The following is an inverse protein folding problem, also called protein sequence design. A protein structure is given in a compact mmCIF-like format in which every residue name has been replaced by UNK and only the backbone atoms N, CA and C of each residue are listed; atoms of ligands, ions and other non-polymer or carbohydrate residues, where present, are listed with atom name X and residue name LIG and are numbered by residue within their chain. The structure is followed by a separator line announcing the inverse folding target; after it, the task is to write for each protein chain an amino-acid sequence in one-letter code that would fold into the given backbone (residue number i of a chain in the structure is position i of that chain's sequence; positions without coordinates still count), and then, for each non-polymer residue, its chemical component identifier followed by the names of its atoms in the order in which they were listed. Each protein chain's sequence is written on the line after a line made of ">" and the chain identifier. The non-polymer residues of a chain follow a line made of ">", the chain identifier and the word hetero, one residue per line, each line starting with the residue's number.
data_IF_489558125067
#
_entry.id   IF_489558125067
#
_cell.length_a   1.000
_cell.length_b   1.000
_cell.length_c   1.000
_cell.angle_alpha   90.00
_cell.angle_beta   90.00
_cell.angle_gamma   90.00
#
_symmetry.space_group_name_H-M   'P 1'
#
loop_
_entity.id
_entity.type
_entity.pdbx_description
1 polymer ?
#
# COMPACT_ATOMS: atom_id res chain seq x y z
N UNK A 1 -42.33 13.90 23.94
CA UNK A 1 -41.02 13.46 24.42
C UNK A 1 -39.88 13.26 23.44
N UNK A 2 -38.93 13.96 23.41
CA UNK A 2 -38.13 13.67 22.59
C UNK A 2 -37.46 12.80 22.55
N UNK A 3 -37.11 11.82 21.77
CA UNK A 3 -36.44 10.79 21.18
C UNK A 3 -35.11 10.86 20.86
N UNK A 4 -33.88 10.43 22.20
CA UNK A 4 -32.95 10.71 21.49
C UNK A 4 -32.26 9.91 20.33
N UNK A 5 -31.18 10.18 19.65
CA UNK A 5 -31.03 9.70 18.37
C UNK A 5 -29.91 8.36 18.87
N UNK A 6 -30.36 7.27 18.09
CA UNK A 6 -29.86 6.22 18.72
C UNK A 6 -28.08 5.89 18.40
N UNK A 7 -27.09 5.82 19.44
CA UNK A 7 -26.11 5.34 19.39
C UNK A 7 -25.46 5.16 18.38
N UNK A 8 -24.28 5.89 17.73
CA UNK A 8 -23.94 4.90 16.79
C UNK A 8 -22.87 3.79 17.05
N UNK A 9 -22.56 2.94 16.05
CA UNK A 9 -21.85 1.73 16.20
C UNK A 9 -20.64 1.78 16.55
N UNK A 10 -19.72 0.77 17.43
CA UNK A 10 -18.71 1.13 18.18
C UNK A 10 -17.86 0.70 17.32
N UNK A 11 -17.17 2.38 16.97
CA UNK A 11 -15.55 1.90 15.91
C UNK A 11 -15.67 3.17 14.92
N UNK A 12 -17.37 4.19 15.15
CA UNK A 12 -16.86 4.96 13.85
C UNK A 12 -16.09 6.23 14.54
N UNK A 13 -14.86 6.77 14.04
CA UNK A 13 -14.63 7.65 14.54
C UNK A 13 -15.33 8.94 14.46
N UNK A 14 -15.54 10.15 15.15
CA UNK A 14 -16.59 11.28 15.15
C UNK A 14 -16.63 11.86 13.93
N UNK A 15 -17.44 12.21 13.10
CA UNK A 15 -16.94 12.63 12.32
C UNK A 15 -16.60 14.45 11.95
N UNK A 16 -16.19 14.99 11.30
CA UNK A 16 -15.57 16.72 11.58
C UNK A 16 -16.53 17.41 11.37
N UNK A 17 -16.10 18.80 12.15
CA UNK A 17 -17.53 19.40 12.14
C UNK A 17 -17.64 20.06 10.69
N UNK A 18 -16.63 19.91 9.79
CA UNK A 18 -17.00 20.11 8.35
C UNK A 18 -18.12 19.09 7.27
N UNK A 19 -17.95 17.84 7.88
CA UNK A 19 -18.55 16.61 7.10
C UNK A 19 -20.21 16.97 8.25
N UNK A 20 -20.36 17.08 9.44
CA UNK A 20 -21.46 17.33 10.45
C UNK A 20 -21.95 18.86 9.38
N UNK A 21 -21.60 19.85 9.19
CA UNK A 21 -22.16 20.79 8.21
C UNK A 21 -22.63 20.60 6.80
N UNK A 22 -22.00 19.73 6.15
CA UNK A 22 -22.23 18.67 5.12
C UNK A 22 -23.58 18.75 5.10
N UNK A 23 -23.48 17.32 5.90
CA UNK A 23 -25.02 16.62 6.21
C UNK A 23 -26.43 17.13 6.88
N UNK A 24 -26.00 18.54 7.50
CA UNK A 24 -27.01 19.11 7.88
C UNK A 24 -27.50 20.19 6.77
N UNK A 25 -26.75 20.38 5.44
CA UNK A 25 -26.88 20.96 4.18
C UNK A 25 -27.54 19.78 3.36
N UNK A 26 -27.69 18.56 3.80
CA UNK A 26 -28.95 18.10 3.17
C UNK A 26 -30.12 18.28 3.25
N UNK A 27 -30.92 18.65 2.26
CA UNK A 27 -32.45 18.98 2.75
C UNK A 27 -33.48 17.63 3.23
N UNK A 28 -33.49 17.66 4.72
CA UNK A 28 -34.46 16.44 5.68
C UNK A 28 -35.83 16.57 5.02
N UNK A 29 -36.16 17.83 4.57
CA UNK A 29 -37.84 17.71 3.42
C UNK A 29 -37.65 17.64 2.08
N UNK A 30 -38.72 16.52 1.50
CA UNK A 30 -39.42 16.52 0.14
C UNK A 30 -38.97 18.23 -0.65
N UNK A 31 -37.76 18.46 -0.97
CA UNK A 31 -37.43 19.12 -2.33
C UNK A 31 -37.69 19.09 -3.37
N UNK A 32 -38.90 19.64 -4.45
CA UNK A 32 -39.13 19.46 -5.56
C UNK A 32 -38.25 19.67 -6.41
N UNK A 33 -37.70 18.64 -7.10
CA UNK A 33 -36.33 18.65 -8.27
C UNK A 33 -36.70 18.30 -9.35
N UNK A 34 -36.05 18.32 -10.26
CA UNK A 34 -36.30 17.86 -11.64
C UNK A 34 -34.45 17.41 -12.19
N UNK A 35 -34.71 16.68 -13.14
CA UNK A 35 -33.26 16.15 -13.90
C UNK A 35 -33.33 17.26 -15.24
N UNK A 36 -31.76 17.35 -15.61
CA UNK A 36 -31.88 18.13 -16.36
C UNK A 36 -30.74 17.87 -17.29
N UNK A 37 -30.85 16.85 -18.37
CA UNK A 37 -29.79 16.32 -19.46
C UNK A 37 -28.90 17.73 -19.35
N UNK A 38 -27.85 18.18 -18.92
CA UNK A 38 -26.56 19.12 -19.62
C UNK A 38 -25.60 18.45 -20.97
N UNK A 39 -25.69 18.69 -22.10
CA UNK A 39 -24.46 18.15 -22.97
C UNK A 39 -23.15 19.55 -23.07
N UNK A 40 -22.13 18.65 -22.67
CA UNK A 40 -20.67 19.52 -22.47
C UNK A 40 -20.24 20.00 -23.97
N UNK A 41 -20.42 21.47 -24.02
CA UNK A 41 -20.28 21.45 -25.63
C UNK A 41 -18.56 21.10 -26.13
N UNK A 42 -18.67 21.09 -27.24
CA UNK A 42 -17.39 20.45 -28.08
C UNK A 42 -15.90 20.93 -27.69
N UNK A 43 -16.08 21.67 -27.23
CA UNK A 43 -14.61 22.71 -26.88
C UNK A 43 -14.00 22.82 -25.19
N UNK A 44 -14.79 21.83 -24.75
CA UNK A 44 -14.46 21.67 -23.25
C UNK A 44 -12.97 20.59 -23.51
N UNK A 45 -12.08 19.74 -22.52
CA UNK A 45 -11.28 19.16 -22.37
C UNK A 45 -12.09 17.84 -22.97
N UNK A 46 -10.84 17.07 -23.19
CA UNK A 46 -11.44 16.13 -24.14
C UNK A 46 -11.60 14.62 -23.54
N UNK A 47 -11.51 14.67 -22.43
CA UNK A 47 -12.47 13.61 -21.39
C UNK A 47 -13.57 13.78 -21.14
N UNK A 48 -14.30 15.38 -21.33
CA UNK A 48 -15.67 15.38 -20.64
C UNK A 48 -16.29 16.17 -22.09
N UNK A 49 -15.69 16.47 -23.43
CA UNK A 49 -16.34 17.03 -24.00
C UNK A 49 -17.24 16.25 -25.25
N UNK A 50 -18.49 16.64 -25.40
CA UNK A 50 -19.61 15.80 -26.15
C UNK A 50 -20.61 14.72 -25.13
N UNK A 51 -19.56 14.45 -23.73
CA UNK A 51 -20.66 14.06 -22.99
C UNK A 51 -21.68 14.49 -22.22
N UNK A 52 -23.21 13.53 -22.18
CA UNK A 52 -24.31 14.24 -21.40
C UNK A 52 -24.23 14.14 -19.40
N UNK A 53 -24.34 14.68 -18.96
CA UNK A 53 -25.00 14.47 -17.47
C UNK A 53 -25.84 15.34 -17.21
N UNK A 54 -26.42 14.29 -16.24
CA UNK A 54 -27.88 14.97 -15.37
C UNK A 54 -27.41 15.83 -14.50
N UNK A 55 -28.33 17.00 -14.14
CA UNK A 55 -28.16 17.79 -12.83
C UNK A 55 -29.07 18.17 -12.35
N UNK A 56 -29.31 17.92 -11.22
CA UNK A 56 -30.80 18.14 -10.26
C UNK A 56 -30.66 19.81 -10.16
N UNK A 57 -32.40 20.20 -10.67
CA UNK A 57 -32.56 21.69 -10.88
C UNK A 57 -34.06 21.34 -10.11
N UNK A 58 -33.72 23.03 -9.29
CA UNK A 58 -35.41 23.26 -8.90
C UNK A 58 -36.24 23.21 -9.87
N UNK A 59 -37.04 22.45 -9.48
CA UNK A 59 -38.36 21.81 -10.83
C UNK A 59 -39.22 23.22 -11.22
N UNK A 60 -39.21 24.36 -10.33
CA UNK A 60 -39.89 25.17 -10.59
C UNK A 60 -39.57 26.19 -11.29
N UNK A 61 -38.25 26.24 -11.45
CA UNK A 61 -36.95 27.71 -11.83
C UNK A 61 -35.73 27.29 -13.24
N UNK A 62 -36.23 25.96 -12.66
CA UNK A 62 -34.37 25.31 -13.52
C UNK A 62 -33.05 25.31 -13.05
N UNK A 63 -33.52 26.06 -12.00
CA UNK A 63 -31.66 26.53 -11.52
C UNK A 63 -31.13 25.61 -10.74
N UNK A 64 -30.13 25.71 -10.56
CA UNK A 64 -29.17 24.77 -9.83
C UNK A 64 -29.43 25.29 -8.13
N UNK A 65 -29.17 26.76 -8.42
CA UNK A 65 -29.30 27.26 -6.88
C UNK A 65 -30.51 27.85 -7.17
N UNK A 66 -31.96 27.93 -6.43
CA UNK A 66 -32.56 28.77 -6.99
C UNK A 66 -33.37 29.62 -4.97
N UNK A 67 -32.89 30.94 -5.57
CA UNK A 67 -33.18 31.79 -4.16
C UNK A 67 -34.51 31.75 -3.91
N UNK A 68 -35.37 31.66 -4.70
CA UNK A 68 -36.67 31.72 -4.62
C UNK A 68 -37.29 30.38 -4.09
N UNK A 69 -37.11 29.23 -3.97
CA UNK A 69 -37.19 28.30 -3.65
C UNK A 69 -36.23 27.73 -2.10
N UNK A 70 -34.95 28.46 -2.06
CA UNK A 70 -34.41 28.27 -1.09
C UNK A 70 -33.46 27.12 -1.12
N UNK A 71 -33.25 26.51 -2.37
CA UNK A 71 -32.82 25.16 -2.22
C UNK A 71 -31.45 25.50 -3.71
N UNK A 72 -30.75 25.08 -3.00
CA UNK A 72 -29.08 24.32 -3.41
C UNK A 72 -28.32 23.48 -3.70
N UNK A 73 -28.79 22.66 -4.92
CA UNK A 73 -28.15 21.54 -5.51
C UNK A 73 -26.67 21.47 -5.98
N UNK A 74 -25.94 22.59 -5.82
CA UNK A 74 -25.00 23.04 -6.60
C UNK A 74 -23.81 21.95 -5.42
N UNK A 75 -23.90 21.83 -3.94
CA UNK A 75 -23.06 20.44 -3.53
C UNK A 75 -23.40 18.94 -4.48
N UNK A 76 -24.54 18.57 -3.97
CA UNK A 76 -25.18 17.18 -4.96
C UNK A 76 -24.40 17.33 -6.31
N UNK A 77 -24.87 18.06 -7.01
CA UNK A 77 -24.25 18.01 -8.54
C UNK A 77 -22.76 18.18 -8.64
N UNK A 78 -21.99 19.19 -8.09
CA UNK A 78 -20.91 18.77 -7.73
C UNK A 78 -19.99 17.56 -7.18
N UNK A 79 -20.92 16.66 -6.25
CA UNK A 79 -20.36 15.81 -5.55
C UNK A 79 -20.91 14.48 -6.61
N UNK A 80 -22.28 14.43 -7.38
CA UNK A 80 -22.39 13.32 -8.40
C UNK A 80 -21.03 13.53 -9.49
N UNK A 81 -20.54 14.83 -10.37
CA UNK A 81 -19.92 14.74 -11.33
C UNK A 81 -18.41 14.76 -10.53
N UNK A 82 -18.17 14.59 -9.49
CA UNK A 82 -16.64 14.08 -8.84
C UNK A 82 -16.96 12.40 -8.61
N UNK A 83 -18.06 12.38 -8.39
CA UNK A 83 -17.99 10.35 -8.45
C UNK A 83 -18.10 9.87 -9.72
N UNK A 84 -18.75 10.34 -10.50
CA UNK A 84 -18.79 9.87 -12.24
C UNK A 84 -17.15 10.31 -12.57
N UNK A 85 -16.48 10.70 -12.59
CA UNK A 85 -15.11 11.23 -12.65
C UNK A 85 -14.04 10.49 -12.12
N UNK A 86 -14.33 10.18 -10.91
CA UNK A 86 -13.79 9.49 -10.35
C UNK A 86 -13.05 8.59 -10.76
N UNK A 87 -11.61 7.70 -10.64
CA UNK A 87 -11.56 6.81 -10.88
C UNK A 87 -11.76 5.32 -10.11
N UNK A 88 -11.81 4.25 -10.63
CA UNK A 88 -12.92 3.44 -9.71
C UNK A 88 -12.32 3.19 -8.53
N UNK A 89 -10.61 3.13 -8.71
CA UNK A 89 -9.76 3.24 -7.64
C UNK A 89 -10.28 4.08 -6.77
N UNK A 90 -10.86 5.26 -6.94
CA UNK A 90 -10.94 6.20 -5.79
C UNK A 90 -12.25 5.74 -5.04
N UNK A 91 -13.14 5.11 -5.29
CA UNK A 91 -14.32 4.74 -4.87
C UNK A 91 -14.20 3.31 -4.27
N UNK A 92 -14.54 3.64 -2.97
CA UNK A 92 -14.48 1.89 -2.46
C UNK A 92 -16.04 1.03 -2.74
N UNK A 93 -15.65 -0.54 -2.73
CA UNK A 93 -16.60 -1.17 -3.64
C UNK A 93 -17.48 -1.61 -2.35
N UNK A 94 -18.55 -2.58 -2.25
CA UNK A 94 -20.01 -2.28 -1.79
C UNK A 94 -18.79 -3.73 -0.49
N UNK A 95 -19.33 -3.37 0.73
CA UNK A 95 -18.76 -4.49 1.44
C UNK A 95 -18.59 -5.93 0.95
N UNK A 96 -17.33 -7.03 1.18
CA UNK A 96 -17.32 -7.83 1.12
C UNK A 96 -16.91 -8.25 -0.94
N UNK A 97 -16.99 -7.39 -1.61
CA UNK A 97 -16.51 -7.42 -2.71
C UNK A 97 -14.45 -7.36 -3.07
N UNK A 98 -14.21 -8.77 -3.27
CA UNK A 98 -12.36 -8.72 -3.43
C UNK A 98 -12.12 -8.03 -4.43
N UNK A 99 -10.66 -7.21 -4.03
CA UNK A 99 -10.10 -6.98 -5.21
C UNK A 99 -9.62 -6.99 -6.32
N UNK A 100 -10.25 -6.62 -7.41
CA UNK A 100 -9.83 -6.67 -8.58
C UNK A 100 -8.49 -7.45 -8.89
N UNK A 101 -8.15 -8.23 -9.68
CA UNK A 101 -7.20 -9.31 -9.38
C UNK A 101 -5.92 -8.50 -10.25
N UNK A 102 -6.23 -7.40 -11.24
CA UNK A 102 -5.06 -7.11 -12.41
C UNK A 102 -4.21 -6.35 -11.67
N UNK A 103 -4.27 -6.02 -10.25
CA UNK A 103 -2.75 -5.27 -9.56
C UNK A 103 -1.94 -6.52 -9.36
N UNK A 104 -2.77 -7.61 -8.58
CA UNK A 104 -2.05 -8.78 -8.28
C UNK A 104 -1.38 -9.37 -9.29
N UNK A 105 -1.84 -9.35 -10.43
CA UNK A 105 -1.20 -9.89 -11.37
C UNK A 105 0.18 -8.55 -12.07
N UNK A 106 -0.39 -7.59 -12.37
CA UNK A 106 0.81 -6.66 -12.85
C UNK A 106 2.01 -6.69 -11.45
N UNK A 107 2.14 -6.79 -10.08
CA UNK A 107 3.24 -7.44 -9.33
C UNK A 107 3.74 -8.36 -9.26
N UNK A 108 2.56 -9.61 -9.75
CA UNK A 108 3.53 -11.19 -9.80
C UNK A 108 4.13 -10.76 -11.31
N UNK A 109 3.57 -10.16 -12.62
CA UNK A 109 4.60 -9.75 -13.44
C UNK A 109 5.68 -9.12 -13.45
N UNK A 110 5.80 -8.07 -12.79
CA UNK A 110 6.94 -7.63 -12.61
C UNK A 110 8.11 -8.18 -11.49
N UNK A 111 7.50 -8.89 -10.51
CA UNK A 111 8.24 -9.73 -9.23
C UNK A 111 8.97 -11.05 -10.78
N UNK A 112 8.33 -11.35 -11.71
CA UNK A 112 8.59 -12.27 -12.33
C UNK A 112 9.74 -12.04 -13.07
N UNK A 113 9.57 -10.48 -14.10
CA UNK A 113 10.62 -9.76 -14.74
C UNK A 113 11.63 -9.55 -13.72
N UNK A 114 11.72 -9.38 -12.63
CA UNK A 114 12.76 -9.03 -11.90
C UNK A 114 13.43 -10.47 -11.17
N UNK A 115 12.83 -11.81 -11.33
CA UNK A 115 13.21 -12.77 -10.89
C UNK A 115 13.48 -13.33 -12.61
N UNK A 116 13.87 -13.32 -13.66
CA UNK A 116 14.68 -13.46 -15.05
C UNK A 116 15.85 -12.37 -15.01
N UNK A 117 15.49 -11.17 -14.84
CA UNK A 117 16.76 -10.68 -14.77
C UNK A 117 17.88 -11.10 -13.84
N UNK A 118 17.25 -11.37 -12.42
CA UNK A 118 18.25 -11.89 -11.53
C UNK A 118 18.83 -13.05 -11.51
N UNK A 119 17.99 -14.32 -12.69
CA UNK A 119 18.64 -15.51 -12.96
C UNK A 119 19.97 -15.17 -14.21
N UNK A 120 19.76 -14.23 -14.74
CA UNK A 120 20.82 -13.46 -16.05
C UNK A 120 21.66 -12.91 -15.24
N UNK A 121 21.66 -12.54 -13.95
CA UNK A 121 22.71 -12.03 -12.87
C UNK A 121 22.51 -10.68 -13.44
N UNK A 122 21.83 -10.33 -13.66
CA UNK A 122 21.85 -8.75 -14.09
C UNK A 122 21.09 -8.44 -12.86
N UNK A 123 21.92 -8.37 -11.80
CA UNK A 123 20.81 -7.93 -10.14
C UNK A 123 20.70 -6.47 -10.30
N UNK A 124 21.14 -5.46 -10.84
CA UNK A 124 20.74 -3.90 -10.39
C UNK A 124 19.64 -3.97 -11.56
N UNK A 125 19.22 -4.46 -12.72
CA UNK A 125 18.19 -4.44 -13.42
C UNK A 125 17.02 -4.98 -12.88
N UNK A 126 17.09 -6.63 -11.94
CA UNK A 126 16.38 -6.90 -11.28
C UNK A 126 15.79 -6.24 -9.88
N UNK A 127 16.41 -5.26 -8.97
CA UNK A 127 16.49 -4.67 -8.39
C UNK A 127 15.42 -3.75 -8.72
N UNK A 128 15.45 -2.80 -9.67
CA UNK A 128 14.35 -1.88 -10.13
C UNK A 128 13.55 -2.44 -9.98
N UNK A 129 13.05 -4.02 -11.09
CA UNK A 129 11.80 -4.65 -10.82
C UNK A 129 11.11 -4.98 -9.95
N UNK A 130 11.71 -5.10 -8.49
CA UNK A 130 11.34 -5.52 -7.60
C UNK A 130 11.14 -4.23 -6.82
N UNK A 131 11.53 -3.13 -6.76
CA UNK A 131 11.18 -2.02 -6.49
C UNK A 131 10.32 -1.13 -7.20
N UNK A 132 9.86 -1.44 -8.64
CA UNK A 132 8.25 -1.35 -9.28
C UNK A 132 7.34 -2.00 -8.77
N UNK A 133 7.30 -3.44 -8.77
CA UNK A 133 6.50 -4.39 -7.42
C UNK A 133 5.89 -3.97 -6.66
N UNK A 134 7.12 -3.74 -5.55
CA UNK A 134 6.56 -3.17 -4.03
C UNK A 134 5.82 -1.84 -3.89
N UNK A 135 6.33 -0.89 -4.93
CA UNK A 135 5.56 0.49 -5.56
C UNK A 135 3.93 -0.21 -5.58
N UNK A 136 4.15 -0.85 -6.43
CA UNK A 136 2.67 -1.38 -7.14
C UNK A 136 1.75 -2.12 -5.78
N UNK A 137 2.35 -2.80 -5.21
CA UNK A 137 1.80 -3.44 -3.75
C UNK A 137 1.82 -2.16 -3.06
N UNK A 138 2.37 -1.31 -2.51
CA UNK A 138 2.31 -0.55 -1.53
C UNK A 138 1.08 0.30 -1.98
N UNK A 139 0.91 0.77 -3.49
CA UNK A 139 0.17 1.80 -3.88
C UNK A 139 -1.70 1.27 -4.18
N UNK A 140 -1.66 0.24 -2.81
CA UNK A 140 -2.98 -0.51 -3.18
C UNK A 140 -4.23 0.40 -2.54
N UNK A 141 -5.51 0.90 -2.96
CA UNK A 141 -6.29 1.32 -2.45
C UNK A 141 -6.64 1.49 -1.29
N UNK A 142 -6.84 2.62 0.10
CA UNK A 142 -6.93 1.89 1.27
C UNK A 142 -8.12 1.07 1.83
N UNK A 143 -8.84 0.77 0.82
CA UNK A 143 -10.08 0.24 1.50
C UNK A 143 -9.55 -1.47 0.89
N UNK A 144 -8.83 -1.72 0.33
CA UNK A 144 -8.55 -2.94 0.05
C UNK A 144 -7.91 -3.76 1.19
N UNK A 145 -7.58 -4.92 1.45
CA UNK A 145 -7.19 -5.37 2.86
C UNK A 145 -5.83 -5.63 2.46
N UNK A 146 -5.65 -4.54 3.63
CA UNK A 146 -4.10 -4.01 4.12
C UNK A 146 -2.62 -5.54 3.94
N UNK A 147 -3.46 -6.56 4.69
CA UNK A 147 -2.62 -7.58 4.33
C UNK A 147 -1.77 -7.72 3.12
N UNK A 148 -2.92 -8.03 1.59
CA UNK A 148 -2.28 -8.13 0.73
C UNK A 148 -1.43 -7.67 0.53
N UNK A 149 -1.51 -5.87 0.45
CA UNK A 149 0.26 -5.54 -0.32
C UNK A 149 0.98 -5.75 0.37
N UNK A 150 0.86 -6.04 1.80
CA UNK A 150 1.83 -6.09 3.12
C UNK A 150 2.90 -7.64 2.51
N UNK A 151 1.97 -8.32 2.53
CA UNK A 151 2.72 -10.00 1.75
C UNK A 151 3.31 -9.51 0.69
N UNK A 152 2.76 -9.07 -0.45
CA UNK A 152 3.82 -8.97 -1.37
C UNK A 152 4.77 -7.98 -1.63
N UNK A 153 4.83 -6.94 -0.96
CA UNK A 153 5.92 -5.93 -0.41
C UNK A 153 6.98 -6.53 0.20
N UNK A 154 6.58 -7.72 0.68
CA UNK A 154 7.72 -8.41 2.09
C UNK A 154 8.50 -9.27 0.80
N UNK A 155 7.49 -9.88 0.13
CA UNK A 155 7.74 -10.88 -1.20
C UNK A 155 8.98 -10.11 -1.96
N UNK A 156 8.67 -8.79 -2.26
CA UNK A 156 9.53 -8.31 -3.46
C UNK A 156 10.50 -7.72 -2.78
N UNK A 157 10.51 -7.11 -1.91
CA UNK A 157 11.73 -6.66 -0.90
C UNK A 157 12.26 -7.54 -0.20
N UNK A 158 11.74 -8.64 0.24
CA UNK A 158 13.12 -9.88 0.08
C UNK A 158 13.77 -10.47 -0.53
N UNK A 159 13.26 -10.25 -1.90
CA UNK A 159 13.96 -10.90 -3.31
C UNK A 159 14.93 -9.46 -3.99
N UNK A 160 14.52 -7.92 -3.89
CA UNK A 160 15.39 -6.98 -4.02
C UNK A 160 16.53 -6.96 -2.94
N UNK A 161 16.52 -7.30 -1.28
CA UNK A 161 17.46 -7.11 -0.74
C UNK A 161 18.45 -8.23 -0.77
N UNK A 162 17.99 -9.78 -1.98
CA UNK A 162 18.92 -10.69 -2.42
C UNK A 162 19.45 -10.23 -3.17
N UNK A 163 19.20 -9.11 -4.46
CA UNK A 163 19.83 -8.42 -5.70
C UNK A 163 20.50 -7.45 -5.17
N UNK A 164 20.30 -6.74 -4.38
CA UNK A 164 21.48 -6.01 -3.54
C UNK A 164 22.40 -6.40 -2.93
N UNK A 165 22.72 -7.51 -2.48
CA UNK A 165 23.56 -8.42 -1.33
C UNK A 165 24.44 -9.34 -2.94
N UNK A 166 24.34 -9.52 -3.87
CA UNK A 166 24.38 -10.18 -5.48
C UNK A 166 25.59 -8.90 -5.69
N UNK A 167 24.92 -7.75 -5.80
CA UNK A 167 25.39 -6.83 -6.11
C UNK A 167 26.49 -5.94 -5.67
N UNK A 168 27.05 -6.57 -4.25
CA UNK A 168 27.26 -6.11 -3.34
C UNK A 168 27.15 -4.88 -2.40
N UNK A 169 26.15 -4.70 -2.58
CA UNK A 169 25.72 -3.44 -2.28
C UNK A 169 24.46 -3.66 -0.52
N UNK A 170 25.65 -4.07 -0.18
CA UNK A 170 25.06 -4.51 1.27
C UNK A 170 24.29 -3.52 2.35
N UNK A 171 24.41 -2.58 2.56
CA UNK A 171 23.50 -1.57 3.19
C UNK A 171 22.60 -1.70 2.28
N UNK A 172 22.48 -1.08 1.22
CA UNK A 172 20.73 -1.24 0.56
C UNK A 172 19.83 -2.58 1.13
N UNK A 173 21.23 -4.11 0.95
CA UNK A 173 20.38 -5.15 1.28
C UNK A 173 19.67 -5.42 2.75
N UNK A 174 20.52 -4.74 3.44
CA UNK A 174 20.16 -4.96 4.81
C UNK A 174 19.12 -3.92 5.27
N UNK A 175 18.89 -2.63 5.01
CA UNK A 175 17.82 -2.18 5.25
C UNK A 175 16.23 -2.63 4.61
N UNK A 176 16.20 -3.05 3.09
CA UNK A 176 15.39 -3.93 2.83
C UNK A 176 15.06 -4.88 3.40
N UNK A 177 16.12 -6.25 4.33
CA UNK A 177 16.15 -7.12 5.21
C UNK A 177 15.14 -6.69 6.27
N UNK A 178 15.37 -5.17 6.94
CA UNK A 178 14.92 -5.22 8.35
C UNK A 178 13.49 -4.77 7.94
N UNK A 179 13.44 -4.14 7.02
CA UNK A 179 11.77 -3.54 6.55
C UNK A 179 11.43 -5.04 5.94
N UNK A 180 11.41 -6.09 5.53
CA UNK A 180 10.64 -7.59 5.68
C UNK A 180 10.39 -7.95 6.80
N UNK A 181 11.35 -7.73 7.70
CA UNK A 181 10.76 -8.64 9.18
C UNK A 181 10.35 -7.25 9.96
N UNK A 182 10.17 -6.26 9.70
CA UNK A 182 9.06 -5.18 10.14
C UNK A 182 7.70 -5.61 9.70
N UNK A 183 7.58 -5.91 8.33
CA UNK A 183 6.26 -6.53 7.38
C UNK A 183 6.18 -8.31 7.95
N UNK A 184 6.52 -8.91 8.27
CA UNK A 184 6.37 -10.18 8.07
C UNK A 184 7.61 -10.62 9.26
N UNK A 185 7.58 -10.31 10.35
CA UNK A 185 8.53 -10.72 11.22
C UNK A 185 8.83 -12.00 11.43
N UNK A 186 7.42 -13.31 11.55
CA UNK A 186 7.61 -14.96 11.43
C UNK A 186 8.68 -15.48 10.67
N UNK A 187 8.87 -14.32 9.53
CA UNK A 187 9.45 -15.08 7.90
C UNK A 187 10.41 -15.56 8.50
N UNK A 188 11.04 -16.63 8.32
CA UNK A 188 13.21 -17.21 8.59
C UNK A 188 13.89 -16.21 7.27
N UNK A 189 13.05 -16.55 5.99
CA UNK A 189 13.85 -15.89 5.29
C UNK A 189 13.96 -14.46 5.11
N UNK A 190 13.55 -13.88 5.73
CA UNK A 190 13.64 -12.04 6.20
C UNK A 190 14.87 -12.07 6.97
N UNK A 191 15.11 -13.10 8.55
CA UNK A 191 15.99 -12.49 9.73
C UNK A 191 17.35 -13.37 8.53
N UNK A 192 17.61 -14.60 7.65
CA UNK A 192 18.50 -15.08 7.09
C UNK A 192 19.34 -13.54 5.62
N UNK A 193 17.87 -13.00 4.96
CA UNK A 193 18.62 -12.15 4.29
C UNK A 193 19.31 -11.16 5.55
N UNK A 194 18.80 -10.50 6.33
CA UNK A 194 19.52 -9.69 7.31
C UNK A 194 20.54 -9.97 7.50
N UNK A 195 20.90 -11.03 8.15
CA UNK A 195 22.16 -11.87 8.74
C UNK A 195 23.38 -12.24 7.54
N UNK A 196 22.42 -11.90 6.08
CA UNK A 196 23.61 -12.04 5.42
C UNK A 196 23.92 -10.77 4.45
N UNK A 197 23.41 -9.78 4.76
CA UNK A 197 23.30 -8.15 4.72
C UNK A 197 24.64 -8.02 5.96
N UNK A 198 24.35 -8.08 7.18
CA UNK A 198 25.49 -8.30 7.91
C UNK A 198 26.92 -8.94 8.19
N UNK A 199 26.53 -10.07 7.92
CA UNK A 199 28.45 -10.60 7.19
C UNK A 199 29.07 -9.98 6.05
N UNK A 200 27.95 -9.57 5.16
CA UNK A 200 28.68 -8.77 3.89
C UNK A 200 29.34 -7.36 4.53
N UNK A 201 29.02 -6.95 5.38
CA UNK A 201 29.23 -5.73 6.16
C UNK A 201 30.21 -6.00 7.10
N UNK A 202 30.72 -7.18 7.73
CA UNK A 202 31.30 -7.52 8.52
C UNK A 202 31.36 -7.31 10.02
N UNK A 203 30.22 -7.44 10.01
CA UNK A 203 29.29 -7.26 11.41
C UNK A 203 28.64 -8.78 11.66
N UNK A 204 29.57 -9.52 12.63
CA UNK A 204 29.38 -10.89 12.08
C UNK A 204 28.22 -11.08 13.65
N UNK A 205 28.19 -10.79 14.55
CA UNK A 205 27.53 -11.00 15.76
C UNK A 205 26.52 -10.48 15.84
N UNK A 206 26.11 -9.24 15.30
CA UNK A 206 24.68 -8.90 14.55
C UNK A 206 23.97 -9.64 13.66
N UNK A 207 24.56 -10.29 12.47
CA UNK A 207 24.13 -11.26 11.97
C UNK A 207 24.26 -12.43 12.35
N UNK A 208 25.16 -13.07 13.90
CA UNK A 208 24.83 -14.14 14.30
C UNK A 208 23.42 -13.98 15.38
N UNK A 209 23.10 -12.86 15.71
CA UNK A 209 21.91 -12.56 16.61
C UNK A 209 20.52 -12.44 15.49
N UNK A 210 20.68 -12.20 14.54
CA UNK A 210 19.54 -12.08 13.39
C UNK A 210 19.29 -13.48 13.23
N UNK A 211 20.27 -14.44 12.61
CA UNK A 211 20.16 -15.74 12.74
C UNK A 211 19.36 -16.60 14.01
N UNK A 212 19.89 -16.12 15.14
CA UNK A 212 18.99 -16.71 16.35
C UNK A 212 17.70 -16.29 16.25
N UNK A 213 17.06 -14.84 16.04
CA UNK A 213 15.63 -14.45 16.27
C UNK A 213 14.91 -15.00 15.02
N UNK A 214 15.80 -15.34 13.50
CA UNK A 214 14.88 -16.28 13.34
C UNK A 214 14.36 -17.85 13.34
N UNK A 215 15.81 -18.52 14.20
CA UNK A 215 15.39 -19.70 14.19
C UNK A 215 14.51 -19.84 15.89
N UNK A 216 14.33 -19.06 16.25
CA UNK A 216 13.10 -18.13 17.51
C UNK A 216 11.88 -19.10 16.51
N UNK A 217 11.55 -18.32 15.48
CA UNK A 217 10.16 -19.16 14.84
C UNK A 217 10.74 -20.58 14.44
N UNK A 218 11.84 -20.85 13.34
CA UNK A 218 11.60 -22.24 13.34
C UNK A 218 12.73 -22.80 13.81
N UNK A 219 12.58 -23.73 14.93
CA UNK A 219 14.62 -23.94 15.35
C UNK A 219 15.58 -24.70 14.79
N UNK A 220 14.39 -25.78 13.53
CA UNK A 220 14.77 -26.67 13.05
C UNK A 220 15.08 -25.97 11.09
N UNK A 221 14.93 -25.02 11.02
CA UNK A 221 15.29 -24.70 9.64
C UNK A 221 16.76 -24.80 9.51
N UNK A 222 17.02 -25.68 8.76
CA UNK A 222 18.31 -26.66 8.14
C UNK A 222 19.31 -24.98 7.41
N UNK A 223 18.49 -24.29 6.88
CA UNK A 223 19.51 -23.20 5.87
C UNK A 223 19.75 -22.33 7.10
N UNK A 224 19.39 -21.92 8.10
CA UNK A 224 19.57 -20.72 9.42
C UNK A 224 20.86 -21.55 10.09
N UNK A 225 20.25 -22.67 10.36
CA UNK A 225 21.59 -23.57 11.50
C UNK A 225 22.74 -24.12 10.82
N UNK A 226 22.67 -24.09 9.06
CA UNK A 226 24.02 -24.12 8.65
C UNK A 226 24.76 -22.67 8.37
N UNK A 227 23.82 -21.47 8.03
CA UNK A 227 24.13 -20.56 8.56
C UNK A 227 24.55 -19.88 9.63
N UNK A 228 24.34 -20.37 10.47
CA UNK A 228 24.74 -19.79 11.68
C UNK A 228 25.86 -20.49 12.11
N UNK A 229 26.49 -21.59 11.93
CA UNK A 229 27.94 -22.08 11.73
C UNK A 229 28.77 -21.66 10.99
N UNK A 230 28.35 -21.17 9.91
CA UNK A 230 29.45 -20.09 8.84
C UNK A 230 30.00 -19.11 9.56
N UNK A 231 28.42 -18.51 10.25
CA UNK A 231 28.98 -17.10 10.88
C UNK A 231 29.86 -17.13 12.20
N UNK A 232 29.68 -18.70 13.06
CA UNK A 232 30.34 -18.75 13.95
C UNK A 232 31.67 -18.84 13.73
N UNK A 233 32.58 -19.42 12.93
CA UNK A 233 33.71 -19.66 12.13
C UNK A 233 34.28 -18.46 11.94
N UNK A 234 33.48 -17.24 11.18
CA UNK A 234 33.78 -15.90 10.65
C UNK A 234 33.98 -15.27 12.05
N UNK A 235 33.46 -15.44 13.10
CA UNK A 235 33.55 -14.66 14.31
C UNK A 235 35.25 -15.02 14.96
N UNK A 236 34.70 -16.46 14.75
CA UNK A 236 36.52 -17.33 15.87
C UNK A 236 37.63 -16.83 14.87
N UNK A 237 37.93 -16.85 13.50
CA UNK A 237 38.43 -15.83 12.57
C UNK A 237 38.83 -14.60 12.68
N UNK A 238 37.88 -14.06 13.00
CA UNK A 238 37.83 -12.83 13.38
C UNK A 238 38.82 -12.28 14.49
N UNK A 239 38.18 -13.19 15.95
CA UNK A 239 39.24 -13.05 17.00
C UNK A 239 40.52 -13.33 16.64
N UNK A 240 40.64 -14.43 16.39
CA UNK A 240 41.90 -14.65 16.17
C UNK A 240 43.26 -13.43 15.06
N UNK A 241 42.59 -13.17 14.56
CA UNK A 241 43.06 -12.42 13.55
C UNK A 241 42.92 -10.69 14.78
N UNK A 242 42.74 -10.21 15.37
CA UNK A 242 42.66 -9.15 16.71
C UNK A 242 42.83 -9.77 18.07
N UNK A 243 43.93 -10.45 18.59
CA UNK A 243 43.77 -10.80 20.17
C UNK A 243 43.94 -9.94 20.82
N UNK A 244 44.08 -8.52 20.88
CA UNK A 244 44.73 -7.64 21.18
C UNK A 244 43.48 -6.41 21.49
N UNK A 245 42.56 -6.55 21.54
CA UNK A 245 41.62 -5.52 21.90
C UNK A 245 40.70 -6.02 23.22
N UNK A 246 41.39 -5.93 24.19
CA UNK A 246 40.91 -5.75 25.39
C UNK A 246 41.86 -6.20 26.66
N UNK A 247 42.30 -5.05 26.72
CA UNK A 247 43.24 -4.31 28.13
C UNK A 247 42.56 -3.22 28.54
#
# INVERSE_FOLDING_TARGET
>A
MAHAPPLPPPGAAPLSPAHLSLLDALPHTHVPHALKTVTVPANAPPDIAGKSFALVVCSLHDQQKCDQCAVDFAPVNFLHQFLRFAPAEAIPPPPNVAPPPQRAQAVTNLKEAGNNAFKAQKFDVASQFYSKATDAALSRPPWEPAALGREEAAITLCNRSASNAFSGNWAAALADAQTVINLKRPWTKGHFRKARALVGLEQYEDAKQAVIDGLQYEPNDKELNNFLQEIEEKIKEADKAFPDTVQ
#
